data_IF_628850125389
#
_entry.id   IF_628850125389
#
_cell.length_a   1.000
_cell.length_b   1.000
_cell.length_c   1.000
_cell.angle_alpha   90.00
_cell.angle_beta   90.00
_cell.angle_gamma   90.00
#
_symmetry.space_group_name_H-M   'P 1'
#
loop_
_entity.id
_entity.type
_entity.pdbx_description
1 polymer ?
#
# COMPACT_ATOMS: atom_id res chain seq x y z
N UNK A 1 -19.17 19.51 -6.38
CA UNK A 1 -19.69 18.19 -4.91
C UNK A 1 -18.50 17.42 -5.12
N UNK A 2 -17.81 16.99 -4.30
CA UNK A 2 -17.11 15.96 -4.33
C UNK A 2 -18.09 14.49 -4.42
N UNK A 3 -17.17 13.23 -5.56
CA UNK A 3 -18.00 12.14 -5.92
C UNK A 3 -18.38 11.18 -4.29
N UNK A 4 -19.08 10.38 -4.16
CA UNK A 4 -18.82 9.19 -2.98
C UNK A 4 -18.18 8.52 -3.53
N UNK A 5 -16.90 7.77 -2.56
CA UNK A 5 -15.93 6.48 -3.13
C UNK A 5 -17.06 5.41 -3.13
N UNK A 6 -16.65 5.10 -4.14
CA UNK A 6 -17.05 3.64 -4.59
C UNK A 6 -16.66 2.52 -3.63
N UNK A 7 -17.62 1.66 -3.39
CA UNK A 7 -17.71 0.38 -2.26
C UNK A 7 -18.54 -0.66 -2.42
N UNK A 8 -17.88 -1.51 -2.68
CA UNK A 8 -18.60 -2.94 -3.27
C UNK A 8 -18.30 -3.71 -2.24
N UNK A 9 -18.65 -4.50 -1.31
CA UNK A 9 -18.66 -5.47 -0.60
C UNK A 9 -17.79 -6.80 -1.58
N UNK A 10 -16.69 -7.36 -0.81
CA UNK A 10 -15.75 -8.57 -1.36
C UNK A 10 -15.03 -7.94 -2.25
N UNK A 11 -14.99 -6.64 -2.68
CA UNK A 11 -13.97 -6.26 -4.19
C UNK A 11 -13.02 -5.82 -3.30
N UNK A 12 -12.00 -6.04 -4.50
CA UNK A 12 -10.28 -5.64 -4.84
C UNK A 12 -10.29 -4.78 -5.14
N UNK A 13 -9.39 -3.51 -4.22
CA UNK A 13 -9.38 -1.96 -4.29
C UNK A 13 -7.71 -2.04 -4.98
N UNK A 14 -7.82 -0.83 -5.87
CA UNK A 14 -6.22 0.19 -5.85
C UNK A 14 -6.80 0.69 -5.35
N UNK A 15 -5.68 0.86 -4.36
CA UNK A 15 -5.33 2.25 -3.23
C UNK A 15 -4.30 3.17 -3.24
N UNK A 16 -4.73 4.47 -3.40
CA UNK A 16 -3.65 5.12 -3.37
C UNK A 16 -3.70 6.40 -1.83
N UNK A 17 -2.31 6.91 -1.10
CA UNK A 17 -2.64 7.99 -0.38
C UNK A 17 -1.10 8.47 -0.42
N UNK A 18 -1.14 10.13 -0.49
CA UNK A 18 -0.28 10.66 -0.33
C UNK A 18 0.18 11.61 0.92
N UNK A 19 0.94 11.86 0.63
CA UNK A 19 2.03 12.65 2.12
C UNK A 19 1.72 14.15 1.49
N UNK A 20 1.12 15.26 2.57
CA UNK A 20 1.28 16.11 2.43
C UNK A 20 2.29 17.08 1.95
N UNK A 21 2.16 18.29 1.28
CA UNK A 21 3.25 19.11 1.14
C UNK A 21 4.06 18.62 -0.21
N UNK A 22 3.92 16.66 -0.44
CA UNK A 22 4.34 16.31 -1.35
C UNK A 22 5.91 15.31 -0.69
N UNK A 23 6.34 16.01 0.51
CA UNK A 23 7.61 15.85 1.80
C UNK A 23 7.46 14.56 1.69
N UNK A 24 9.04 13.76 1.33
CA UNK A 24 9.58 12.76 1.60
C UNK A 24 9.95 12.09 2.01
N UNK A 25 8.70 11.98 3.00
CA UNK A 25 8.29 11.81 4.77
C UNK A 25 8.90 9.89 4.49
N UNK A 26 9.21 10.01 3.75
CA UNK A 26 9.20 8.10 3.92
C UNK A 26 10.85 7.65 2.89
N UNK A 27 11.67 8.64 3.06
CA UNK A 27 13.27 8.63 2.54
C UNK A 27 13.34 7.71 3.66
N UNK A 28 13.39 7.60 5.20
CA UNK A 28 14.06 7.03 5.99
C UNK A 28 13.37 5.85 6.38
N UNK A 29 14.65 4.76 6.60
CA UNK A 29 13.47 3.73 6.54
C UNK A 29 12.68 2.80 7.74
N UNK A 30 13.36 3.70 8.87
CA UNK A 30 12.59 3.87 10.33
C UNK A 30 11.10 4.11 9.88
N UNK A 31 10.91 5.27 9.13
CA UNK A 31 9.48 5.59 8.44
C UNK A 31 8.83 4.39 7.61
N UNK A 32 9.68 3.98 6.82
CA UNK A 32 8.47 3.38 6.02
C UNK A 32 8.23 1.78 6.92
N UNK A 33 8.71 1.45 8.00
CA UNK A 33 9.12 0.25 8.89
C UNK A 33 7.72 0.39 10.05
N UNK A 34 7.79 2.24 10.48
CA UNK A 34 6.64 2.61 11.17
C UNK A 34 5.77 2.24 10.44
N UNK A 35 5.78 2.40 9.22
CA UNK A 35 4.19 2.36 8.37
C UNK A 35 3.76 0.89 7.93
N UNK A 36 4.92 -0.19 7.93
CA UNK A 36 4.71 -1.49 7.82
C UNK A 36 3.83 -2.04 9.13
N UNK A 37 4.17 -1.85 10.31
CA UNK A 37 4.22 -2.29 11.12
C UNK A 37 2.71 -1.92 11.38
N UNK A 38 2.42 -0.56 11.30
CA UNK A 38 0.95 -0.07 11.51
C UNK A 38 -0.23 -0.96 10.21
N UNK A 39 0.27 -0.99 8.86
CA UNK A 39 -0.60 -2.14 8.41
C UNK A 39 -0.60 -3.56 8.82
N UNK A 40 0.72 -4.30 9.73
CA UNK A 40 -0.07 -5.61 10.01
C UNK A 40 -0.94 -5.78 11.52
N UNK A 41 -0.72 -4.40 12.15
CA UNK A 41 -1.91 -3.65 13.30
C UNK A 41 -3.32 -3.80 12.48
N UNK A 42 -3.20 -3.29 11.73
CA UNK A 42 -4.67 -3.39 10.74
C UNK A 42 -5.22 -4.50 10.42
N UNK A 43 -4.20 -4.83 9.82
CA UNK A 43 -4.62 -6.15 9.23
C UNK A 43 -5.62 -7.90 10.32
N UNK A 44 -4.66 -7.75 11.31
CA UNK A 44 -4.74 -8.31 13.12
C UNK A 44 -6.27 -8.05 12.87
N UNK A 45 -6.59 -6.10 13.22
CA UNK A 45 -7.58 -5.81 13.86
C UNK A 45 -8.94 -6.24 12.78
N UNK A 46 -8.66 -5.65 10.96
CA UNK A 46 -9.94 -5.67 10.71
C UNK A 46 -10.12 -6.99 9.40
N UNK A 47 -9.12 -7.50 9.36
CA UNK A 47 -8.61 -8.52 8.46
C UNK A 47 -8.99 -8.09 6.92
N UNK A 48 -8.26 -8.13 6.14
CA UNK A 48 -7.94 -8.13 4.32
C UNK A 48 -6.62 -8.79 3.88
N UNK A 49 -7.07 -8.83 2.71
CA UNK A 49 -5.64 -9.55 2.33
C UNK A 49 -5.10 -8.17 1.39
N UNK A 50 -3.65 -8.62 1.32
CA UNK A 50 -2.80 -7.24 0.39
C UNK A 50 -2.67 -8.61 -0.55
N UNK A 51 -2.45 -7.84 -1.68
CA UNK A 51 -1.76 -8.78 -2.78
C UNK A 51 -0.84 -8.16 -3.10
N UNK A 52 -0.21 -6.68 -3.14
CA UNK A 52 0.68 -6.14 -3.15
C UNK A 52 0.72 -4.48 -2.56
N UNK A 53 2.06 -3.91 -2.50
CA UNK A 53 2.07 -2.70 -2.18
C UNK A 53 3.38 -2.44 -2.10
N UNK A 54 3.21 -1.31 -2.39
CA UNK A 54 4.74 0.32 -2.78
C UNK A 54 4.33 1.32 -1.48
N UNK A 55 5.72 1.61 -1.03
CA UNK A 55 5.94 2.71 0.09
C UNK A 55 6.76 3.57 -0.89
N UNK A 56 7.23 4.38 -1.55
CA UNK A 56 7.92 5.61 -1.87
C UNK A 56 7.66 6.69 -1.68
N UNK A 57 9.07 7.69 -1.49
CA UNK A 57 9.04 8.99 -0.75
C UNK A 57 7.85 9.72 -0.13
N UNK A 58 7.01 9.72 -0.80
CA UNK A 58 5.87 10.81 -0.55
C UNK A 58 4.71 10.00 -1.00
N UNK A 59 4.51 8.48 -1.42
CA UNK A 59 3.29 7.86 -1.80
C UNK A 59 3.12 6.75 -1.34
N UNK A 60 2.04 6.01 -1.25
CA UNK A 60 1.68 4.64 -0.70
C UNK A 60 0.45 4.03 -1.86
N UNK A 61 1.25 3.06 -2.22
CA UNK A 61 -0.21 2.20 -3.49
C UNK A 61 -0.36 0.96 -2.74
N UNK A 62 -1.66 0.17 -2.64
CA UNK A 62 -2.01 -1.11 -2.54
C UNK A 62 -3.04 -1.74 -3.35
N UNK A 63 -2.82 -2.84 -3.41
CA UNK A 63 -4.15 -3.65 -3.88
C UNK A 63 -4.69 -4.55 -2.67
N UNK A 64 -5.62 -4.00 -2.22
CA UNK A 64 -6.22 -4.47 -0.79
C UNK A 64 -7.79 -4.91 -1.10
N UNK A 65 -8.26 -5.93 -0.72
CA UNK A 65 -9.75 -6.93 -0.47
C UNK A 65 -9.75 -6.83 0.94
N UNK A 66 -11.04 -5.58 1.77
CA UNK A 66 -11.28 -6.10 2.47
C UNK A 66 -12.02 -7.25 2.90
N UNK A 67 -11.76 -8.00 4.15
CA UNK A 67 -12.88 -9.16 4.23
C UNK A 67 -13.93 -9.10 5.24
N UNK A 68 -13.74 -8.49 6.11
CA UNK A 68 -15.22 -8.14 7.17
C UNK A 68 -15.56 -6.89 7.11
N UNK A 69 -14.48 -5.89 6.63
CA UNK A 69 -15.03 -4.33 7.67
C UNK A 69 -14.75 -3.63 5.63
N UNK A 70 -15.55 -2.15 6.41
CA UNK A 70 -15.83 -1.50 4.78
C UNK A 70 -13.59 -1.14 4.77
N UNK A 71 -13.50 -0.84 3.35
CA UNK A 71 -12.21 -0.08 3.14
C UNK A 71 -11.73 1.25 2.91
N UNK A 72 -12.82 2.07 3.54
CA UNK A 72 -12.96 3.21 3.90
C UNK A 72 -12.68 2.63 5.79
N UNK A 73 -13.15 2.22 6.35
CA UNK A 73 -12.91 1.69 7.66
C UNK A 73 -11.58 1.45 7.83
N UNK A 74 -10.91 0.31 7.27
CA UNK A 74 -9.09 0.17 7.55
C UNK A 74 -8.68 1.10 6.82
N UNK A 75 -8.69 1.86 5.78
CA UNK A 75 -7.52 2.53 5.62
C UNK A 75 -8.06 3.98 6.49
N UNK A 76 -8.89 4.53 6.98
CA UNK A 76 -9.14 5.33 7.98
C UNK A 76 -8.22 5.22 8.79
N UNK A 77 -8.36 3.91 9.49
CA UNK A 77 -7.25 3.61 10.56
C UNK A 77 -6.11 3.66 10.06
N UNK A 78 -6.00 3.02 9.17
CA UNK A 78 -3.98 2.70 8.83
C UNK A 78 -3.10 4.20 8.97
N UNK A 79 -4.55 5.14 8.00
CA UNK A 79 -3.12 6.64 7.94
C UNK A 79 -3.70 8.04 9.10
N UNK A 80 -4.61 7.27 9.99
CA UNK A 80 -4.65 7.86 11.19
C UNK A 80 -3.63 7.39 12.46
N UNK A 81 -3.55 6.52 12.72
CA UNK A 81 -2.53 5.89 13.56
C UNK A 81 -1.28 5.69 12.93
N UNK A 82 -0.60 5.63 11.37
CA UNK A 82 0.39 6.66 11.20
C UNK A 82 1.03 8.08 11.39
N UNK A 83 -0.03 8.55 10.99
CA UNK A 83 0.12 10.19 11.32
C UNK A 83 -0.08 10.19 12.94
N UNK A 84 -1.07 9.98 13.38
CA UNK A 84 -0.43 9.92 14.98
C UNK A 84 0.84 9.44 15.74
N UNK A 85 1.70 8.44 14.81
CA UNK A 85 2.69 8.10 15.45
C UNK A 85 4.03 8.97 14.98
N UNK A 86 3.81 9.23 13.36
CA UNK A 86 4.80 10.10 13.06
C UNK A 86 4.79 11.54 14.14
N UNK A 87 3.46 12.32 14.00
CA UNK A 87 3.57 13.78 14.28
C UNK A 87 4.16 13.53 16.25
N UNK A 88 3.79 12.23 16.89
CA UNK A 88 4.65 12.08 18.18
C UNK A 88 6.01 12.22 18.42
N UNK A 89 6.34 11.03 17.15
CA UNK A 89 7.63 11.12 16.88
C UNK A 89 8.21 12.33 16.60
N UNK A 90 8.07 13.16 15.85
CA UNK A 90 8.63 14.36 15.45
C UNK A 90 8.15 15.79 16.15
N UNK A 91 7.63 15.70 16.40
CA UNK A 91 6.99 16.57 17.97
C UNK A 91 6.38 17.47 16.90
N UNK A 92 5.12 16.98 16.15
CA UNK A 92 4.82 17.88 14.69
C UNK A 92 3.54 17.96 15.42
N UNK A 93 2.64 18.84 14.83
CA UNK A 93 1.28 19.03 15.08
C UNK A 93 0.63 19.65 13.37
N UNK A 94 -0.04 18.80 13.20
CA UNK A 94 -0.89 19.55 11.52
C UNK A 94 -1.09 17.88 10.93
N UNK A 95 -1.40 18.21 9.79
CA UNK A 95 -1.99 17.16 8.80
C UNK A 95 -0.51 16.27 8.25
N UNK A 96 -0.83 15.15 8.24
CA UNK A 96 0.07 14.01 7.56
C UNK A 96 0.15 14.06 5.95
N UNK A 97 -1.69 13.55 6.19
CA UNK A 97 -1.37 13.35 4.73
C UNK A 97 -1.97 14.77 3.94
N UNK A 98 -1.82 14.69 2.54
CA UNK A 98 -2.11 15.90 1.98
C UNK A 98 -3.57 15.61 1.53
N UNK A 99 -4.82 14.32 1.97
CA UNK A 99 -6.04 14.20 1.50
C UNK A 99 -6.33 13.08 1.80
N UNK A 100 -7.94 12.87 1.76
CA UNK A 100 -8.08 11.22 1.65
C UNK A 100 -7.76 10.15 0.90
N UNK A 101 -7.58 8.98 0.85
CA UNK A 101 -6.96 8.31 0.05
C UNK A 101 -8.22 7.94 -1.34
N UNK A 102 -6.87 7.57 -2.13
CA UNK A 102 -8.08 7.39 -3.60
C UNK A 102 -8.03 6.01 -3.62
N UNK A 103 -9.46 5.44 -4.16
CA UNK A 103 -9.31 4.39 -4.71
C UNK A 103 -10.10 4.04 -6.25
N UNK A 104 -9.76 2.76 -6.62
CA UNK A 104 -11.00 2.55 -8.05
C UNK A 104 -10.98 0.67 -7.37
N UNK A 105 -12.34 0.33 -7.94
CA UNK A 105 -12.36 -1.07 -8.08
C UNK A 105 -11.67 -1.96 -8.64
N UNK A 106 -11.18 -3.26 -8.55
CA UNK A 106 -10.58 -4.06 -9.95
C UNK A 106 -11.80 -4.94 -9.83
N UNK A 107 -11.80 -5.04 -11.21
CA UNK A 107 -13.22 -5.96 -11.68
C UNK A 107 -12.24 -7.50 -12.26
N UNK A 108 -11.91 -6.98 -12.93
CA UNK A 108 -11.27 -8.31 -13.30
C UNK A 108 -9.74 -8.61 -13.43
N UNK A 109 -9.60 -9.76 -13.97
CA UNK A 109 -7.67 -10.44 -13.22
C UNK A 109 -6.92 -9.87 -14.07
N UNK A 110 -7.22 -9.53 -15.06
CA UNK A 110 -6.02 -8.77 -15.76
C UNK A 110 -5.81 -7.40 -15.57
N UNK A 111 -7.13 -7.10 -15.25
CA UNK A 111 -7.13 -5.17 -14.14
C UNK A 111 -5.97 -5.55 -12.84
N UNK A 112 -6.32 -7.03 -12.54
CA UNK A 112 -5.15 -7.03 -11.45
C UNK A 112 -3.99 -7.22 -11.80
N UNK A 113 -3.68 -8.07 -12.62
CA UNK A 113 -2.33 -8.21 -13.33
C UNK A 113 -1.40 -6.85 -13.87
N UNK A 114 -2.41 -5.69 -14.09
CA UNK A 114 -2.05 -4.12 -14.45
C UNK A 114 -1.53 -3.98 -13.46
N UNK A 115 -2.50 -3.72 -12.51
CA UNK A 115 -2.05 -3.03 -11.17
C UNK A 115 -0.77 -3.28 -10.72
N UNK A 116 -0.82 -4.69 -10.81
CA UNK A 116 0.18 -5.43 -10.04
C UNK A 116 1.57 -5.00 -10.39
N UNK A 117 1.54 -4.83 -11.66
CA UNK A 117 2.67 -4.40 -12.30
C UNK A 117 3.07 -2.85 -12.22
N UNK A 118 2.13 -1.76 -11.91
CA UNK A 118 2.29 -0.69 -12.34
C UNK A 118 2.73 -0.86 -10.47
N UNK A 119 2.43 -0.88 -9.54
CA UNK A 119 2.52 -0.61 -8.34
C UNK A 119 4.20 -1.19 -8.00
N UNK A 120 4.55 -2.46 -8.61
CA UNK A 120 5.72 -3.16 -8.57
C UNK A 120 7.09 -2.49 -9.38
N UNK A 121 6.41 -1.54 -10.39
CA UNK A 121 7.91 -1.31 -10.86
C UNK A 121 8.00 0.20 -10.50
N UNK A 122 6.93 1.05 -9.53
CA UNK A 122 6.98 2.28 -8.82
C UNK A 122 8.64 2.38 -8.16
N UNK A 123 9.34 1.67 -7.60
CA UNK A 123 10.37 1.78 -7.02
C UNK A 123 11.55 2.35 -8.27
N UNK A 124 11.45 1.18 -9.04
CA UNK A 124 12.35 1.87 -10.67
C UNK A 124 12.36 3.23 -11.42
N UNK A 125 10.60 3.28 -11.38
CA UNK A 125 10.28 4.86 -11.98
C UNK A 125 10.82 5.99 -10.95
N UNK A 126 10.82 5.57 -9.70
CA UNK A 126 11.20 6.73 -8.73
C UNK A 126 12.90 6.99 -8.58
N UNK A 127 13.38 5.84 -9.33
CA UNK A 127 14.88 5.69 -9.03
C UNK A 127 15.52 5.42 -7.69
N UNK A 128 14.16 4.67 -6.72
CA UNK A 128 14.84 4.28 -5.72
C UNK A 128 15.58 2.89 -5.46
N UNK A 129 15.72 2.00 -6.89
CA UNK A 129 16.26 0.66 -6.69
C UNK A 129 16.36 0.54 -8.48
N UNK A 130 17.31 -0.15 -8.87
CA UNK A 130 17.44 -0.71 -10.27
C UNK A 130 16.53 -1.34 -10.55
N UNK A 131 16.16 -2.30 -9.67
CA UNK A 131 15.15 -3.62 -9.95
C UNK A 131 14.07 -3.98 -9.01
N UNK A 132 12.81 -3.84 -8.88
CA UNK A 132 11.74 -4.04 -8.37
C UNK A 132 12.10 -5.16 -7.39
N UNK A 133 12.41 -5.90 -7.19
CA UNK A 133 13.02 -6.61 -6.47
C UNK A 133 14.10 -6.74 -5.44
N UNK A 134 14.49 -5.54 -5.72
CA UNK A 134 15.69 -5.32 -4.64
C UNK A 134 14.98 -4.10 -3.48
N UNK A 135 14.11 -3.54 -3.85
CA UNK A 135 13.26 -3.01 -2.95
C UNK A 135 12.70 -3.16 -1.78
N UNK A 136 12.83 -3.45 -0.41
CA UNK A 136 12.36 -4.22 0.59
C UNK A 136 10.82 -3.57 0.60
N UNK A 137 10.65 -2.19 0.60
CA UNK A 137 9.34 -1.85 0.99
C UNK A 137 7.95 -2.11 -0.23
N UNK A 138 7.95 -2.41 -1.51
CA UNK A 138 7.50 -3.34 -2.23
C UNK A 138 7.18 -4.66 -2.29
N UNK A 139 6.11 -5.08 -2.11
CA UNK A 139 5.41 -5.88 -2.06
C UNK A 139 6.18 -7.46 -2.60
N UNK A 140 6.75 -7.29 -3.95
CA UNK A 140 7.11 -8.27 -5.32
C UNK A 140 8.68 -8.24 -4.46
N UNK A 141 8.96 -7.32 -4.25
CA UNK A 141 10.49 -7.88 -3.35
C UNK A 141 9.91 -9.40 -2.17
N UNK A 142 8.94 -9.05 -0.57
CA UNK A 142 8.52 -10.13 -0.52
C UNK A 142 7.96 -11.34 -1.05
N UNK A 143 7.33 -10.84 -2.84
CA UNK A 143 6.67 -11.97 -2.71
C UNK A 143 7.95 -13.20 -3.69
N UNK A 144 9.40 -12.57 -4.35
CA UNK A 144 10.40 -13.19 -4.70
C UNK A 144 10.86 -13.86 -3.81
N UNK A 145 11.17 -13.76 -2.63
CA UNK A 145 11.69 -13.80 -1.32
C UNK A 145 10.91 -15.11 -0.63
N UNK A 146 9.55 -15.45 -0.43
CA UNK A 146 9.21 -16.15 -0.74
C UNK A 146 7.90 -15.90 0.84
N UNK A 147 8.37 -14.71 1.50
CA UNK A 147 7.41 -13.88 2.85
C UNK A 147 6.21 -13.69 2.29
N UNK A 148 4.91 -14.01 3.25
CA UNK A 148 3.73 -13.85 3.00
C UNK A 148 3.24 -13.31 4.77
N UNK A 149 3.90 -13.27 5.24
CA UNK A 149 3.52 -12.67 6.55
C UNK A 149 2.49 -11.19 6.60
N UNK A 150 2.53 -10.05 6.07
CA UNK A 150 1.88 -9.13 5.70
C UNK A 150 0.98 -9.28 4.17
N UNK A 151 1.80 -10.09 3.59
CA UNK A 151 1.55 -10.18 1.66
C UNK A 151 0.48 -11.33 1.91
N UNK A 152 -0.72 -11.67 0.89
CA UNK A 152 -1.46 -12.65 0.75
C UNK A 152 -0.80 -12.96 -0.60
N UNK A 153 -0.64 -14.80 -0.57
CA UNK A 153 0.56 -15.55 -1.55
C UNK A 153 -0.65 -15.04 -2.71
N UNK A 154 0.33 -14.86 -3.66
CA UNK A 154 -0.07 -14.53 -5.35
C UNK A 154 -0.60 -16.42 -5.89
N UNK A 155 -1.85 -15.98 -6.62
CA UNK A 155 -1.71 -17.08 -7.33
C UNK A 155 -0.69 -16.79 -8.81
N UNK A 156 -0.61 -18.09 -9.43
CA UNK A 156 0.18 -18.85 -10.16
C UNK A 156 1.17 -17.66 -10.65
N UNK A 157 0.05 -16.81 -12.17
CA UNK A 157 0.25 -16.38 -13.04
C UNK A 157 1.09 -15.04 -12.32
N UNK A 158 0.43 -14.38 -11.18
CA UNK A 158 1.23 -13.39 -10.71
C UNK A 158 2.50 -14.05 -9.76
N UNK A 159 2.73 -14.55 -9.65
CA UNK A 159 3.58 -15.05 -8.80
C UNK A 159 4.89 -15.13 -10.40
N UNK A 160 4.30 -16.11 -11.53
CA UNK A 160 5.60 -16.15 -12.78
C UNK A 160 5.77 -15.02 -13.29
N UNK A 161 5.11 -13.84 -12.82
CA UNK A 161 5.21 -12.33 -13.27
C UNK A 161 6.32 -11.55 -12.48
N UNK A 162 5.74 -11.94 -11.04
CA UNK A 162 6.96 -11.57 -10.23
C UNK A 162 8.43 -11.72 -10.64
N UNK A 163 8.39 -12.84 -10.85
CA UNK A 163 9.85 -13.58 -11.48
C UNK A 163 10.54 -12.87 -12.57
N UNK A 164 9.76 -12.24 -13.76
CA UNK A 164 10.19 -11.49 -14.46
C UNK A 164 10.56 -9.85 -14.47
N UNK A 165 10.64 -9.26 -13.11
CA UNK A 165 11.00 -8.49 -12.49
C UNK A 165 12.19 -8.03 -11.90
#
# INVERSE_FOLDING_TARGET
MRQPRELKPGATYHVTATINKFDNIFDPDDIKDMFLRVINEANIKYKFELSNFCIVRNHIEFILKPLKESLSKIMQWILSVFAMRYNHKHEINGHVWYDRFKSRIIETEEEIEASFKLISQRPVEEKLAKKASEYEYCGISLIIKGIFDLIKKPPKNLLELAFNY
#
